data_IF_021757633756
#
_entry.id   IF_021757633756
#
_cell.length_a   1.000
_cell.length_b   1.000
_cell.length_c   1.000
_cell.angle_alpha   90.00
_cell.angle_beta   90.00
_cell.angle_gamma   90.00
#
_symmetry.space_group_name_H-M   'P 1'
#
loop_
_entity.id
_entity.type
_entity.pdbx_description
1 polymer ?
#
# COMPACT_ATOMS: atom_id res chain seq x y z
N UNK A 1 -11.99 7.34 -32.52
CA UNK A 1 -11.80 6.52 -31.72
C UNK A 1 -11.94 6.79 -30.04
N UNK A 2 -12.88 6.76 -29.05
CA UNK A 2 -12.84 7.49 -27.85
C UNK A 2 -12.27 6.35 -26.51
N UNK A 3 -10.84 6.52 -26.37
CA UNK A 3 -10.82 5.70 -24.74
C UNK A 3 -11.55 5.84 -23.99
N UNK A 4 -12.08 6.75 -23.41
CA UNK A 4 -12.97 7.25 -22.51
C UNK A 4 -12.55 6.98 -21.46
N UNK A 5 -11.73 6.63 -20.49
CA UNK A 5 -11.66 6.13 -19.09
C UNK A 5 -11.09 7.37 -18.30
N UNK A 6 -12.01 8.39 -18.13
CA UNK A 6 -12.14 9.40 -17.20
C UNK A 6 -12.13 9.21 -15.96
N UNK A 7 -10.87 9.08 -15.89
CA UNK A 7 -10.87 8.95 -14.70
C UNK A 7 -11.77 9.67 -13.36
N UNK A 8 -12.62 9.12 -12.71
CA UNK A 8 -13.40 9.82 -11.70
C UNK A 8 -13.11 10.69 -10.32
N UNK A 9 -12.95 11.69 -10.34
CA UNK A 9 -12.08 11.99 -9.56
C UNK A 9 -12.67 11.88 -7.99
N UNK A 10 -12.11 11.43 -6.97
CA UNK A 10 -12.21 10.92 -5.52
C UNK A 10 -13.06 11.94 -5.43
N UNK A 11 -14.02 12.20 -4.43
CA UNK A 11 -14.52 12.89 -3.52
C UNK A 11 -14.52 12.68 -2.46
N UNK A 12 -13.31 12.92 -1.38
CA UNK A 12 -12.73 12.59 -0.43
C UNK A 12 -13.96 13.50 0.90
N UNK A 13 -14.30 14.50 0.64
CA UNK A 13 -14.96 15.15 1.78
C UNK A 13 -16.44 13.99 1.59
N UNK A 14 -17.21 13.98 0.54
CA UNK A 14 -17.91 12.89 0.37
C UNK A 14 -17.71 11.51 1.32
N UNK A 15 -17.05 10.88 1.25
CA UNK A 15 -16.15 9.85 1.43
C UNK A 15 -15.92 9.89 3.21
N UNK A 16 -15.32 10.96 3.43
CA UNK A 16 -15.13 11.46 5.09
C UNK A 16 -16.92 11.59 5.74
N UNK A 17 -17.51 12.23 5.46
CA UNK A 17 -18.48 12.52 5.43
C UNK A 17 -19.72 10.99 5.57
N UNK A 18 -20.02 10.39 5.01
CA UNK A 18 -19.98 8.95 4.65
C UNK A 18 -19.29 8.25 5.83
N UNK A 19 -18.07 8.20 6.44
CA UNK A 19 -17.52 7.86 7.35
C UNK A 19 -18.30 8.15 9.25
N UNK A 20 -18.32 9.10 8.79
CA UNK A 20 -18.31 9.97 10.30
C UNK A 20 -19.60 9.41 10.59
N UNK A 21 -20.48 9.53 8.99
CA UNK A 21 -22.24 9.23 9.66
C UNK A 21 -22.70 7.74 10.10
N UNK A 22 -21.87 6.71 9.80
CA UNK A 22 -22.03 5.52 9.89
C UNK A 22 -22.20 4.50 11.34
N UNK A 23 -22.88 4.26 11.71
CA UNK A 23 -23.03 3.55 13.02
C UNK A 23 -21.98 3.07 13.74
N UNK A 24 -20.87 2.43 12.71
CA UNK A 24 -19.81 1.14 13.09
C UNK A 24 -18.28 2.31 12.81
N UNK A 25 -17.53 1.84 13.75
CA UNK A 25 -16.35 2.68 13.49
C UNK A 25 -15.44 1.79 12.31
N UNK A 26 -15.15 3.01 11.74
CA UNK A 26 -14.31 2.13 10.13
C UNK A 26 -13.00 2.42 10.89
N UNK A 27 -12.42 0.88 10.20
CA UNK A 27 -10.80 1.12 10.44
C UNK A 27 -9.65 0.86 9.11
N UNK A 28 -8.56 1.63 9.13
CA UNK A 28 -7.70 1.72 8.46
C UNK A 28 -6.39 1.19 8.91
N UNK A 29 -5.77 0.02 8.45
CA UNK A 29 -5.30 -0.80 9.24
C UNK A 29 -3.64 -0.68 8.38
N UNK A 30 -2.92 -0.26 9.50
CA UNK A 30 -1.38 -0.41 8.38
C UNK A 30 -0.88 -1.56 8.49
N UNK A 31 -1.03 -2.36 7.37
CA UNK A 31 -1.06 -4.04 7.16
C UNK A 31 -0.80 -4.14 5.88
N UNK A 32 0.43 -4.57 5.26
CA UNK A 32 0.91 -4.76 4.04
C UNK A 32 1.60 -6.14 4.11
N UNK A 33 2.23 -6.76 5.22
CA UNK A 33 3.03 -7.88 5.31
C UNK A 33 1.93 -9.18 5.19
N UNK A 34 1.50 -9.53 5.31
CA UNK A 34 0.15 -10.80 5.72
C UNK A 34 -0.32 -10.27 3.82
N UNK A 35 -0.47 -9.54 3.32
CA UNK A 35 -0.56 -9.29 2.00
C UNK A 35 0.74 -10.07 0.76
N UNK A 36 1.72 -9.63 1.35
CA UNK A 36 2.76 -10.12 1.15
C UNK A 36 2.95 -12.10 0.98
N UNK A 37 2.37 -12.28 2.35
CA UNK A 37 2.63 -13.59 2.39
C UNK A 37 1.75 -14.33 1.58
N UNK A 38 0.20 -13.59 1.59
CA UNK A 38 -0.61 -14.36 1.18
C UNK A 38 -0.78 -14.72 -0.90
N UNK A 39 0.37 -13.50 -1.20
CA UNK A 39 0.19 -13.70 -2.73
C UNK A 39 1.68 -14.34 -2.96
N UNK A 40 2.68 -15.09 -1.55
CA UNK A 40 3.70 -15.68 -1.61
C UNK A 40 4.99 -14.94 -2.64
N UNK A 41 4.57 -13.95 -2.07
CA UNK A 41 6.09 -13.12 -2.54
C UNK A 41 6.68 -12.77 -1.41
N UNK A 42 8.15 -11.86 -1.73
CA UNK A 42 8.97 -11.51 -0.52
C UNK A 42 8.96 -10.41 -0.29
N UNK A 43 9.17 -9.11 0.51
CA UNK A 43 9.19 -7.96 1.17
C UNK A 43 10.22 -6.93 -0.05
N UNK A 44 11.06 -7.94 -0.35
CA UNK A 44 11.80 -7.27 -1.47
C UNK A 44 11.34 -6.88 -2.71
N UNK A 45 10.29 -8.10 -2.90
CA UNK A 45 9.79 -8.15 -4.58
C UNK A 45 8.56 -7.00 -4.04
N UNK A 46 7.82 -6.83 -3.05
CA UNK A 46 6.73 -6.06 -2.75
C UNK A 46 7.31 -4.29 -2.61
N UNK A 47 8.24 -4.18 -2.33
CA UNK A 47 9.39 -2.94 -2.16
C UNK A 47 9.82 -2.38 -3.74
N UNK A 48 10.27 -3.67 -4.60
CA UNK A 48 11.18 -2.99 -5.49
C UNK A 48 10.13 -2.92 -6.96
N UNK A 49 8.39 -3.93 -6.83
CA UNK A 49 7.88 -3.97 -7.40
C UNK A 49 6.74 -3.38 -7.40
N UNK A 50 6.01 -3.04 -8.32
CA UNK A 50 5.05 -2.06 -8.04
C UNK A 50 3.44 -2.83 -8.06
N UNK A 51 3.83 -3.88 -9.07
CA UNK A 51 2.68 -4.85 -9.38
C UNK A 51 2.57 -5.77 -8.07
N UNK A 52 3.46 -6.13 -7.52
CA UNK A 52 3.68 -6.83 -6.43
C UNK A 52 2.83 -6.92 -5.11
N UNK A 53 3.19 -5.27 -5.33
CA UNK A 53 2.97 -4.45 -4.03
C UNK A 53 1.09 -4.50 -3.93
N UNK A 54 0.80 -3.84 -5.40
CA UNK A 54 -0.80 -3.62 -5.44
C UNK A 54 -1.23 -5.31 -5.31
N UNK A 55 -0.73 -6.22 -5.72
CA UNK A 55 -1.63 -7.28 -5.51
C UNK A 55 -1.65 -7.89 -3.84
N UNK A 56 -0.95 -7.47 -3.25
CA UNK A 56 -0.72 -7.68 -2.05
C UNK A 56 -1.65 -6.96 -1.25
N UNK A 57 -1.67 -5.45 -1.39
CA UNK A 57 -2.72 -4.84 -0.59
C UNK A 57 -4.13 -5.43 -1.14
N UNK A 58 -4.09 -5.60 -2.45
CA UNK A 58 -5.49 -6.18 -3.01
C UNK A 58 -6.13 -7.32 -2.24
N UNK A 59 -5.14 -8.42 -1.92
CA UNK A 59 -5.54 -9.40 -1.01
C UNK A 59 -5.94 -8.94 -0.01
N UNK A 60 -5.39 -8.52 0.65
CA UNK A 60 -6.03 -7.71 1.71
C UNK A 60 -7.03 -7.29 2.23
N UNK A 61 -7.27 -6.29 1.02
CA UNK A 61 -8.72 -5.27 1.01
C UNK A 61 -9.95 -6.37 0.48
N UNK A 62 -9.29 -7.78 0.01
CA UNK A 62 -10.57 -8.59 -0.46
C UNK A 62 -10.63 -9.79 0.68
N UNK A 63 -10.13 -9.94 1.86
CA UNK A 63 -9.96 -10.77 2.58
C UNK A 63 -10.36 -9.92 3.89
N UNK A 64 -10.21 -8.80 4.31
CA UNK A 64 -10.42 -7.76 5.08
C UNK A 64 -11.13 -6.68 4.82
N UNK A 65 -12.07 -6.51 4.93
CA UNK A 65 -12.66 -4.83 3.93
C UNK A 65 -12.48 -4.16 4.92
N UNK A 66 -11.45 -3.08 4.32
CA UNK A 66 -11.80 -1.75 5.72
C UNK A 66 -11.86 -0.55 4.88
N UNK A 67 -12.10 0.56 5.87
CA UNK A 67 -12.41 1.85 4.87
C UNK A 67 -11.03 2.60 3.90
N UNK A 68 -10.26 1.95 3.85
CA UNK A 68 -9.24 2.65 2.71
C UNK A 68 -7.82 0.93 2.80
N UNK A 69 -7.00 1.37 1.87
CA UNK A 69 -5.83 0.63 1.49
C UNK A 69 -4.38 1.37 2.18
N UNK A 70 -3.61 0.94 2.92
CA UNK A 70 -2.53 1.27 3.10
C UNK A 70 -1.06 1.44 2.36
N UNK A 71 -0.39 1.67 1.58
CA UNK A 71 0.87 0.84 1.11
C UNK A 71 1.88 0.65 2.40
N UNK A 72 3.05 -0.44 1.52
CA UNK A 72 3.97 -0.38 2.52
C UNK A 72 4.78 1.19 3.04
N UNK A 73 4.88 1.18 4.45
CA UNK A 73 5.69 2.02 4.42
C UNK A 73 7.42 1.84 4.68
N UNK A 74 8.02 2.35 3.30
CA UNK A 74 9.37 2.26 3.15
C UNK A 74 9.82 3.74 3.57
N UNK A 75 11.02 3.56 4.52
CA UNK A 75 11.51 4.65 5.04
C UNK A 75 12.70 5.31 4.45
N UNK A 76 13.16 4.18 3.46
CA UNK A 76 14.81 4.66 2.91
C UNK A 76 14.46 5.18 1.08
N UNK A 77 13.37 5.14 1.04
CA UNK A 77 13.63 5.90 -0.51
C UNK A 77 13.60 7.50 -1.06
N UNK A 78 13.69 8.07 0.19
CA UNK A 78 14.04 9.82 0.54
C UNK A 78 15.65 9.48 0.64
N UNK A 79 16.15 8.43 1.52
CA UNK A 79 17.53 8.35 1.72
C UNK A 79 18.20 8.09 0.61
N UNK A 80 17.42 7.31 -0.18
CA UNK A 80 17.94 6.65 -1.56
C UNK A 80 18.08 7.72 -2.47
N UNK A 81 17.04 8.76 -3.13
CA UNK A 81 17.07 9.44 -3.56
C UNK A 81 18.25 10.51 -3.32
N UNK A 82 18.53 10.46 -2.04
CA UNK A 82 19.81 11.41 -1.91
C UNK A 82 21.33 10.62 -1.80
N UNK A 83 21.10 10.01 -2.32
CA UNK A 83 22.56 8.78 -2.24
C UNK A 83 22.65 7.76 -1.62
N UNK A 84 22.14 8.09 -0.02
CA UNK A 84 22.10 6.60 0.67
C UNK A 84 22.20 4.95 0.23
N UNK A 85 22.79 4.34 0.58
CA UNK A 85 23.29 2.99 0.35
C UNK A 85 22.22 1.99 1.48
N UNK A 86 21.12 1.76 0.21
CA UNK A 86 20.33 0.69 0.80
C UNK A 86 20.36 -0.58 1.08
N UNK A 87 19.91 -1.32 2.03
CA UNK A 87 20.06 -2.67 1.80
C UNK A 87 18.65 -3.32 2.08
N UNK A 88 18.32 -4.23 1.22
CA UNK A 88 17.36 -4.49 0.54
C UNK A 88 17.20 -5.80 1.15
N UNK A 89 16.88 -6.68 2.10
CA UNK A 89 16.50 -8.01 2.87
C UNK A 89 15.36 -8.35 2.23
N UNK A 90 15.42 -10.15 1.83
CA UNK A 90 14.44 -10.64 1.08
C UNK A 90 12.92 -10.56 2.18
N UNK A 91 12.75 -10.56 2.88
CA UNK A 91 11.75 -11.01 4.14
C UNK A 91 11.57 -9.78 5.11
N UNK A 92 12.44 -8.69 5.29
CA UNK A 92 12.48 -7.21 5.74
C UNK A 92 12.47 -6.20 5.56
N UNK A 93 12.37 -5.52 6.03
CA UNK A 93 11.81 -3.46 5.47
C UNK A 93 13.33 -3.30 5.09
N UNK A 94 13.86 -2.39 4.26
CA UNK A 94 14.85 -1.52 3.60
C UNK A 94 15.09 -0.99 4.61
N UNK A 95 16.65 -1.03 4.94
CA UNK A 95 17.82 0.10 5.73
C UNK A 95 18.47 0.70 5.22
N UNK A 96 19.00 1.70 5.58
CA UNK A 96 20.44 2.76 4.99
C UNK A 96 21.30 1.72 5.35
N UNK A 97 22.39 1.64 5.28
CA UNK A 97 23.79 1.57 5.29
C UNK A 97 24.67 2.47 5.34
N UNK A 98 26.17 2.05 5.89
CA UNK A 98 26.72 3.26 5.46
C UNK A 98 27.49 3.48 4.46
#
# INVERSE_FOLDING_TARGET
MKTGNTMQRFDIDRWREKLIGQAAVAAIPVMTHPGIEQTGHTVREAVCDGRVHYEAIRALCTRYPAAAATMIMDLTVEAEAFGARILFPENEVPSVTD
#
